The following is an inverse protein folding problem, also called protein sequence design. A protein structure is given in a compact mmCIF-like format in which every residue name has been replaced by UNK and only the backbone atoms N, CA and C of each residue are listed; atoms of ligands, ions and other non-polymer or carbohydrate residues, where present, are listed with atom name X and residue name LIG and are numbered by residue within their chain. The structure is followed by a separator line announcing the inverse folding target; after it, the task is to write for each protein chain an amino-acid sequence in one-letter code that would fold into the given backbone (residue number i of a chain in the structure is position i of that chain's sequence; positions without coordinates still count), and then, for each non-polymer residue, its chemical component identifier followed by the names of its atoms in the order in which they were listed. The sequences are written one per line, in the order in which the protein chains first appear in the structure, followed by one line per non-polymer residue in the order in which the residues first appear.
data_IF_430635438024
#
_entry.id   IF_430635438024
#
_cell.length_a   1.000
_cell.length_b   1.000
_cell.length_c   1.000
_cell.angle_alpha   90.00
_cell.angle_beta   90.00
_cell.angle_gamma   90.00
#
_symmetry.space_group_name_H-M   'P 1'
#
loop_
_entity.id
_entity.type
_entity.pdbx_description
1 polymer ?
#
# COMPACT_ATOMS: atom_id res chain seq x y z
N UNK A 1 10.74 1.25 11.10
CA UNK A 1 12.04 1.38 10.83
C UNK A 1 12.05 1.38 9.33
N UNK A 2 11.93 0.21 8.76
CA UNK A 2 11.64 0.40 6.97
C UNK A 2 11.67 1.82 6.02
N UNK A 3 10.99 2.29 6.75
CA UNK A 3 9.85 3.53 5.92
C UNK A 3 10.92 4.77 5.83
N UNK A 4 11.76 4.58 7.14
CA UNK A 4 12.81 5.77 7.31
C UNK A 4 13.67 6.11 6.32
N UNK A 5 14.07 5.47 5.37
CA UNK A 5 15.55 5.97 4.64
C UNK A 5 14.13 6.61 3.58
N UNK A 6 12.84 6.59 3.44
CA UNK A 6 11.98 7.08 2.38
C UNK A 6 11.79 8.28 3.38
N UNK A 7 11.67 8.91 4.69
CA UNK A 7 11.28 10.05 5.06
C UNK A 7 12.79 10.71 4.88
N UNK A 8 14.10 10.46 4.97
CA UNK A 8 15.51 10.74 4.68
C UNK A 8 15.63 11.18 3.59
N UNK A 9 15.33 10.28 2.59
CA UNK A 9 15.30 11.08 0.97
C UNK A 9 14.32 11.96 1.01
N UNK A 10 12.56 11.69 1.22
CA UNK A 10 11.89 13.01 1.41
C UNK A 10 12.38 14.12 1.48
N UNK A 11 12.92 14.20 2.78
CA UNK A 11 13.42 15.33 3.60
C UNK A 11 14.25 16.07 2.43
N UNK A 12 15.78 15.46 2.40
CA UNK A 12 16.43 15.82 1.81
C UNK A 12 15.98 16.80 0.32
N UNK A 13 15.11 16.20 -0.65
CA UNK A 13 14.49 16.76 -1.33
C UNK A 13 13.40 18.09 -0.86
N UNK A 14 12.79 18.14 -0.09
CA UNK A 14 12.38 18.92 0.22
C UNK A 14 12.59 20.38 1.00
N UNK A 15 14.08 20.29 1.86
CA UNK A 15 15.19 21.19 1.94
C UNK A 15 15.70 21.53 0.86
N UNK A 16 16.07 21.02 -0.02
CA UNK A 16 16.36 21.42 -1.34
C UNK A 16 15.09 22.89 -1.87
N UNK A 17 13.98 22.06 -1.97
CA UNK A 17 12.55 22.49 -2.64
C UNK A 17 11.78 22.54 -1.79
N UNK A 18 11.37 23.80 -0.84
CA UNK A 18 10.26 23.19 0.21
C UNK A 18 8.41 23.14 -0.68
N UNK A 19 8.70 23.17 -1.90
CA UNK A 19 7.38 23.75 -2.67
C UNK A 19 7.34 22.09 -2.91
N UNK A 20 8.50 20.99 -3.05
CA UNK A 20 8.12 19.91 -3.48
C UNK A 20 7.37 18.94 -3.47
N UNK A 21 6.68 19.31 -2.15
CA UNK A 21 5.60 18.02 -1.64
C UNK A 21 4.31 19.03 -1.72
N UNK A 22 3.97 20.37 -2.03
CA UNK A 22 2.58 21.34 -1.99
C UNK A 22 1.69 20.58 -3.50
N UNK A 23 0.72 20.43 -2.55
CA UNK A 23 -0.81 19.60 -3.42
C UNK A 23 -0.82 18.65 -3.18
N UNK A 24 0.30 17.66 -2.74
CA UNK A 24 0.74 16.24 -2.64
C UNK A 24 -0.45 15.94 -1.37
N UNK A 25 -0.96 14.82 -1.78
CA UNK A 25 -1.69 13.98 -0.95
C UNK A 25 -1.52 12.81 0.02
N UNK A 26 -0.77 12.96 0.85
CA UNK A 26 -0.76 11.39 1.03
C UNK A 26 -1.33 10.47 1.63
N UNK A 27 -1.62 9.44 1.45
CA UNK A 27 -2.88 8.58 1.84
C UNK A 27 -1.78 7.09 2.01
N UNK A 28 -1.59 6.67 3.31
CA UNK A 28 -0.99 5.57 4.06
C UNK A 28 -1.56 4.59 4.62
N UNK A 29 -0.37 3.46 5.37
CA UNK A 29 -1.13 2.41 6.09
C UNK A 29 -0.44 2.85 7.17
N UNK A 30 -1.47 2.78 8.65
CA UNK A 30 -1.06 3.24 10.10
C UNK A 30 0.25 2.77 10.73
N UNK A 31 1.00 1.82 10.23
CA UNK A 31 2.81 1.22 10.39
C UNK A 31 3.60 2.34 9.58
N UNK A 32 3.47 3.06 8.94
CA UNK A 32 4.46 3.96 7.99
C UNK A 32 5.40 5.20 9.23
N UNK A 33 6.49 5.21 9.10
CA UNK A 33 7.39 5.53 9.68
C UNK A 33 6.72 7.30 9.86
N UNK A 34 6.65 7.25 11.19
CA UNK A 34 5.37 8.26 11.79
C UNK A 34 5.73 9.98 10.97
N UNK A 35 7.13 10.14 11.32
CA UNK A 35 7.71 11.23 10.47
C UNK A 35 7.63 11.43 9.02
N UNK A 36 7.48 10.18 7.75
CA UNK A 36 6.81 10.58 6.56
C UNK A 36 5.46 11.16 6.66
N UNK A 37 4.79 10.86 7.22
CA UNK A 37 2.86 11.76 7.45
C UNK A 37 2.86 13.37 7.32
N UNK A 38 3.98 13.42 8.63
CA UNK A 38 4.55 15.06 8.79
C UNK A 38 4.81 15.92 7.50
N UNK A 39 5.54 15.34 6.54
CA UNK A 39 6.09 16.45 5.63
C UNK A 39 4.79 16.48 4.74
N UNK A 40 3.64 16.00 5.02
CA UNK A 40 2.82 16.23 4.08
C UNK A 40 1.39 17.34 4.42
N UNK A 41 1.07 18.73 3.94
CA UNK A 41 -0.38 19.22 4.62
C UNK A 41 -1.47 18.34 4.14
N UNK A 42 -1.83 17.78 3.22
CA UNK A 42 -2.44 16.63 3.24
C UNK A 42 -2.65 15.54 3.16
N UNK A 43 -3.14 15.07 4.65
CA UNK A 43 -3.07 13.26 4.71
C UNK A 43 -4.05 12.30 5.61
N UNK A 44 -4.26 10.97 4.93
CA UNK A 44 -5.14 10.62 5.94
C UNK A 44 -4.22 9.22 5.61
N UNK A 45 -4.20 8.03 7.06
CA UNK A 45 -4.23 6.82 7.51
C UNK A 45 -5.40 6.20 7.19
N UNK A 46 -4.88 4.94 6.58
CA UNK A 46 -6.09 3.78 6.76
C UNK A 46 -5.11 2.75 7.18
N UNK A 47 -6.42 1.67 8.30
CA UNK A 47 -6.40 0.38 9.16
C UNK A 47 -5.68 -0.53 7.84
N UNK A 48 -4.95 -1.59 8.18
CA UNK A 48 -4.67 -2.46 7.41
C UNK A 48 -4.85 -3.73 8.51
N UNK A 49 -5.61 -4.97 7.72
CA UNK A 49 -5.63 -5.82 8.73
C UNK A 49 -4.26 -6.90 8.90
N UNK A 50 -5.00 -7.68 10.30
CA UNK A 50 -3.59 -8.43 10.39
C UNK A 50 -2.44 -7.80 11.09
N UNK A 51 -2.79 -6.74 11.79
CA UNK A 51 -1.28 -5.43 12.65
C UNK A 51 -2.48 -5.67 14.10
N UNK A 52 -0.83 -5.66 15.04
CA UNK A 52 -1.56 -5.86 16.39
C UNK A 52 -1.96 -4.19 16.45
N UNK A 53 -1.26 -3.16 16.01
CA UNK A 53 -1.48 -1.59 15.99
C UNK A 53 -2.81 -1.52 15.86
N UNK A 54 -3.50 -2.02 14.61
CA UNK A 54 -4.57 -1.87 13.95
C UNK A 54 -5.70 -2.37 15.06
N UNK A 55 -5.45 -4.15 15.57
CA UNK A 55 -6.27 -4.65 16.51
C UNK A 55 -6.17 -3.85 17.51
N UNK A 56 -5.02 -3.21 18.29
CA UNK A 56 -5.08 -2.09 19.41
C UNK A 56 -6.17 -1.04 19.17
N UNK A 57 -6.09 -0.19 18.18
CA UNK A 57 -7.00 0.92 17.46
C UNK A 57 -8.21 0.67 17.70
N UNK A 58 -8.58 -0.78 17.18
CA UNK A 58 -10.33 -0.88 16.77
C UNK A 58 -10.69 -1.10 18.41
N UNK A 59 -9.86 -2.10 18.93
CA UNK A 59 -10.15 -2.48 20.60
C UNK A 59 -10.43 -1.30 21.78
N UNK A 60 -9.59 -0.53 20.98
CA UNK A 60 -9.65 0.43 22.55
C UNK A 60 -10.32 1.90 22.08
N UNK A 61 -10.75 1.95 20.64
CA UNK A 61 -10.94 3.23 20.31
C UNK A 61 -12.20 3.08 19.69
N UNK A 62 -12.58 2.29 18.56
CA UNK A 62 -14.25 1.95 18.04
C UNK A 62 -13.60 0.84 16.96
N UNK A 63 -14.53 -0.59 17.45
CA UNK A 63 -13.99 -1.79 16.95
C UNK A 63 -15.06 -1.72 15.29
N UNK A 64 -15.95 -0.61 14.72
CA UNK A 64 -16.14 0.10 13.36
C UNK A 64 -15.19 0.30 12.84
N UNK A 65 -14.04 0.90 13.21
CA UNK A 65 -13.39 1.38 12.36
C UNK A 65 -12.92 0.69 11.10
N UNK A 66 -13.11 1.08 9.57
CA UNK A 66 -12.83 0.34 8.11
C UNK A 66 -11.08 -0.41 8.12
N UNK A 67 -11.68 -1.47 7.85
CA UNK A 67 -10.28 -2.27 7.21
C UNK A 67 -10.19 -2.19 5.95
N UNK A 68 -8.58 -1.78 5.60
CA UNK A 68 -8.78 -2.14 3.77
C UNK A 68 -7.80 -3.32 3.48
N UNK A 69 -8.96 -4.20 3.57
CA UNK A 69 -8.08 -5.73 3.03
C UNK A 69 -7.93 -6.05 1.72
N UNK A 70 -6.79 -6.73 1.91
CA UNK A 70 -5.90 -6.91 0.82
C UNK A 70 -4.79 -5.35 0.32
N UNK A 71 -4.36 -5.14 1.48
CA UNK A 71 -3.55 -4.04 1.40
C UNK A 71 -1.98 -4.27 1.80
N UNK A 72 -1.55 -5.65 1.94
CA UNK A 72 -0.31 -6.30 2.28
C UNK A 72 0.24 -7.02 1.23
N UNK A 73 1.13 -7.40 1.55
CA UNK A 73 2.46 -6.61 2.12
C UNK A 73 3.06 -5.53 1.41
N UNK A 74 2.25 -4.65 0.04
CA UNK A 74 3.64 -4.13 -0.13
C UNK A 74 2.57 -2.24 -0.90
N UNK A 75 3.59 -1.16 -1.00
CA UNK A 75 2.63 -0.25 -1.46
C UNK A 75 1.78 -0.27 -2.44
N UNK A 76 1.70 -0.74 -3.50
CA UNK A 76 0.41 -1.50 -4.73
C UNK A 76 -0.78 -2.18 -3.94
N UNK A 77 -0.28 -2.95 -2.69
CA UNK A 77 -1.35 -4.02 -2.93
C UNK A 77 -2.43 -3.13 -1.59
N UNK A 78 -1.62 -1.75 -0.77
CA UNK A 78 -2.26 -0.80 -0.05
C UNK A 78 -3.46 0.05 -1.00
N UNK A 79 -2.95 0.53 -2.33
CA UNK A 79 -3.31 1.24 -3.06
C UNK A 79 -4.41 1.10 -3.52
N UNK A 80 -4.31 -0.26 -4.33
CA UNK A 80 -5.25 -1.15 -4.79
C UNK A 80 -6.63 -1.50 -3.88
N UNK A 81 -6.16 -1.79 -2.93
CA UNK A 81 -7.01 -2.25 -1.66
C UNK A 81 -7.98 -0.74 -1.20
N UNK A 82 -7.39 0.18 -1.08
CA UNK A 82 -7.79 1.50 -0.67
C UNK A 82 -8.97 1.77 -2.47
N UNK A 83 -8.13 2.08 -3.25
CA UNK A 83 -9.30 2.47 -4.33
C UNK A 83 -10.45 1.52 -4.71
N UNK A 84 -10.11 0.20 -4.67
CA UNK A 84 -11.24 -0.71 -4.52
C UNK A 84 -12.27 -0.46 -3.52
N UNK A 85 -12.28 -0.19 -2.01
CA UNK A 85 -12.74 0.26 -1.05
C UNK A 85 -14.12 1.81 -1.28
N UNK A 86 -13.19 2.59 -1.84
CA UNK A 86 -13.69 4.57 -1.79
C UNK A 86 -14.45 4.36 -3.02
N UNK A 87 -14.49 2.97 -4.11
CA UNK A 87 -15.12 3.17 -5.33
C UNK A 87 -14.71 4.31 -6.29
N UNK A 88 -13.59 4.63 -7.12
CA UNK A 88 -12.82 5.23 -7.48
C UNK A 88 -12.55 5.21 -8.86
N UNK A 89 -13.88 4.33 -9.45
CA UNK A 89 -14.06 4.52 -11.14
C UNK A 89 -12.71 3.55 -11.74
N UNK A 90 -12.39 3.19 -12.86
CA UNK A 90 -11.06 2.33 -13.25
C UNK A 90 -9.72 2.21 -12.77
N UNK A 91 -9.23 1.58 -12.49
CA UNK A 91 -7.78 1.13 -11.93
C UNK A 91 -6.60 0.90 -13.11
N UNK A 92 -5.68 1.53 -13.81
CA UNK A 92 -4.38 1.06 -14.75
C UNK A 92 -3.50 1.15 -13.59
N UNK A 93 -2.82 -0.20 -13.35
CA UNK A 93 -1.70 -0.69 -12.80
C UNK A 93 -0.59 -0.55 -13.55
N UNK A 94 0.70 0.40 -13.34
CA UNK A 94 1.52 1.31 -13.86
C UNK A 94 3.13 0.18 -12.90
N UNK A 95 3.90 -0.55 -13.24
CA UNK A 95 5.13 -1.02 -12.79
C UNK A 95 4.66 -1.66 -11.30
N UNK A 96 3.41 -2.69 -12.03
CA UNK A 96 3.18 -3.39 -10.97
C UNK A 96 3.55 -5.03 -11.61
N UNK A 97 4.51 -4.93 -11.59
CA UNK A 97 5.13 -6.01 -12.36
C UNK A 97 5.02 -7.95 -11.96
N UNK A 98 4.90 -7.23 -10.47
CA UNK A 98 4.95 -8.80 -9.57
C UNK A 98 5.85 -10.19 -10.07
N UNK A 99 6.81 -9.67 -10.61
CA UNK A 99 7.93 -10.81 -11.69
C UNK A 99 9.21 -9.74 -12.02
N UNK A 100 10.00 -10.52 -13.05
CA UNK A 100 11.05 -9.81 -14.00
C UNK A 100 10.89 -10.90 -15.09
N UNK A 101 11.34 -10.59 -16.23
CA UNK A 101 12.17 -11.17 -17.30
C UNK A 101 13.25 -12.13 -17.61
N UNK A 102 13.99 -11.29 -16.82
CA UNK A 102 15.46 -12.10 -16.78
C UNK A 102 15.75 -12.04 -14.92
N UNK A 103 15.90 -12.67 -14.67
CA UNK A 103 16.05 -13.34 -12.99
C UNK A 103 17.21 -12.78 -12.56
N UNK A 104 18.26 -12.03 -13.41
CA UNK A 104 19.11 -11.60 -12.49
C UNK A 104 18.71 -10.14 -12.33
N UNK A 105 17.75 -9.80 -13.07
CA UNK A 105 16.94 -7.96 -12.50
C UNK A 105 15.82 -7.75 -11.89
N UNK A 106 15.90 -8.50 -10.43
CA UNK A 106 14.84 -8.13 -9.93
C UNK A 106 14.30 -7.10 -9.42
N UNK A 107 14.70 -5.99 -9.44
CA UNK A 107 14.40 -4.66 -9.22
C UNK A 107 15.29 -3.70 -10.80
N UNK A 108 14.53 -2.71 -10.56
CA UNK A 108 15.11 -1.41 -11.36
C UNK A 108 16.55 -1.33 -11.15
N UNK A 109 17.51 -0.56 -12.01
CA UNK A 109 18.43 -0.43 -11.59
C UNK A 109 19.16 0.08 -10.68
N UNK A 110 18.56 1.51 -10.63
CA UNK A 110 18.61 2.51 -9.27
C UNK A 110 17.84 2.41 -8.34
N UNK A 111 17.57 0.82 -8.11
CA UNK A 111 17.04 0.75 -6.26
C UNK A 111 17.71 0.15 -5.67
N UNK A 112 17.63 0.53 -4.79
CA UNK A 112 18.63 0.73 -2.67
C UNK A 112 18.51 -0.81 -2.71
N UNK A 113 18.00 -1.75 -3.51
CA UNK A 113 18.15 -3.23 -3.37
C UNK A 113 19.02 -3.98 -4.16
N UNK A 114 19.88 -3.16 -5.07
CA UNK A 114 21.32 -3.80 -5.29
C UNK A 114 22.38 -3.11 -4.19
N UNK A 115 22.22 -2.39 -3.31
CA UNK A 115 23.16 -1.57 -2.98
C UNK A 115 22.84 -2.13 -1.18
N UNK A 116 22.17 -1.83 -0.69
CA UNK A 116 21.79 -1.21 0.70
C UNK A 116 21.38 -2.87 1.14
N UNK A 117 21.02 -3.55 0.38
CA UNK A 117 19.69 -4.65 0.79
C UNK A 117 20.62 -5.91 0.06
N UNK A 118 21.79 -5.96 -0.43
CA UNK A 118 22.91 -7.07 -1.45
C UNK A 118 22.81 -8.62 -0.51
N UNK A 119 23.02 -8.41 0.94
CA UNK A 119 23.28 -9.39 1.78
C UNK A 119 21.98 -10.27 2.23
N UNK A 120 20.82 -9.10 2.06
CA UNK A 120 19.35 -9.40 2.65
C UNK A 120 18.82 -10.80 1.77
N UNK A 121 19.02 -10.63 0.34
CA UNK A 121 18.51 -11.52 -1.08
C UNK A 121 18.99 -12.35 -1.24
N UNK A 122 19.93 -12.63 -0.95
CA UNK A 122 20.96 -14.05 -1.68
C UNK A 122 20.07 -15.29 -1.50
N UNK A 123 19.66 -15.64 -0.30
CA UNK A 123 18.57 -16.75 0.24
C UNK A 123 17.30 -16.66 -0.36
N UNK A 124 16.71 -15.54 -0.48
CA UNK A 124 15.42 -14.93 -0.89
C UNK A 124 14.72 -15.26 -2.55
N UNK A 125 15.66 -14.94 -3.36
CA UNK A 125 15.79 -15.53 -4.63
C UNK A 125 15.82 -16.70 -5.17
N UNK A 126 16.48 -17.43 -4.08
CA UNK A 126 17.22 -19.23 -4.53
C UNK A 126 15.63 -20.48 -4.74
N UNK A 127 14.45 -19.63 -5.07
CA UNK A 127 13.34 -20.83 -5.05
C UNK A 127 12.45 -19.75 -6.14
N UNK A 128 13.38 -19.63 -7.69
CA UNK A 128 12.66 -19.12 -8.52
C UNK A 128 11.17 -20.00 -9.48
N UNK A 129 9.94 -19.51 -9.05
CA UNK A 129 8.71 -19.48 -10.20
C UNK A 129 8.69 -19.01 -11.13
N UNK A 130 7.61 -19.44 -12.46
CA UNK A 130 7.55 -18.82 -13.56
C UNK A 130 6.32 -18.60 -13.69
N UNK A 131 5.27 -17.69 -14.03
CA UNK A 131 4.24 -17.41 -14.00
C UNK A 131 3.80 -17.15 -15.45
N UNK A 132 2.75 -17.12 -16.23
CA UNK A 132 1.98 -16.35 -17.26
C UNK A 132 2.50 -15.10 -17.04
N UNK A 133 2.59 -14.21 -18.49
CA UNK A 133 2.83 -13.30 -18.47
C UNK A 133 2.01 -12.09 -18.82
N UNK A 134 1.50 -10.90 -18.59
CA UNK A 134 0.16 -10.48 -18.95
C UNK A 134 0.25 -9.91 -20.73
N UNK A 135 1.36 -9.85 -20.92
CA UNK A 135 1.00 -9.79 -22.99
C UNK A 135 1.60 -11.25 -23.02
N UNK A 136 1.68 -11.89 -22.50
CA UNK A 136 1.68 -13.50 -22.61
C UNK A 136 2.96 -14.13 -22.57
N UNK A 137 3.94 -15.43 -22.70
CA UNK A 137 5.21 -15.59 -22.39
C UNK A 137 5.36 -15.66 -20.44
N UNK A 138 6.36 -15.91 -20.56
CA UNK A 138 6.86 -16.63 -19.19
C UNK A 138 7.70 -15.18 -18.51
N UNK A 139 7.47 -15.02 -17.25
CA UNK A 139 7.85 -14.25 -16.19
C UNK A 139 8.56 -14.90 -14.97
N UNK A 140 9.59 -14.83 -14.27
CA UNK A 140 10.09 -15.22 -13.35
C UNK A 140 9.46 -15.11 -12.12
N UNK A 141 9.12 -14.96 -11.19
CA UNK A 141 8.68 -14.34 -9.77
C UNK A 141 9.06 -15.03 -8.50
N UNK A 142 9.15 -14.74 -7.14
CA UNK A 142 9.57 -15.24 -5.68
C UNK A 142 8.29 -15.68 -5.01
N UNK A 143 8.40 -15.99 -3.76
CA UNK A 143 7.20 -15.83 -3.35
C UNK A 143 7.06 -14.94 -2.54
N UNK A 144 7.73 -13.73 -2.12
CA UNK A 144 7.22 -12.02 -2.11
C UNK A 144 6.20 -11.76 -3.17
N UNK A 145 6.72 -12.07 -4.35
CA UNK A 145 5.91 -11.18 -5.62
C UNK A 145 4.83 -11.88 -5.66
N UNK A 146 4.66 -13.33 -5.76
CA UNK A 146 3.86 -14.34 -5.69
C UNK A 146 2.57 -13.79 -4.73
N UNK A 147 2.85 -13.77 -3.83
CA UNK A 147 1.95 -13.01 -2.59
C UNK A 147 1.16 -11.90 -2.51
N UNK A 148 2.20 -10.89 -3.34
CA UNK A 148 1.65 -9.87 -3.39
C UNK A 148 0.83 -9.46 -4.61
N UNK A 149 0.94 -10.37 -5.53
CA UNK A 149 0.33 -10.66 -7.02
C UNK A 149 -1.01 -11.10 -6.13
N UNK A 150 -1.37 -12.32 -5.57
CA UNK A 150 -2.46 -13.03 -5.24
C UNK A 150 -3.02 -11.91 -4.25
N UNK A 151 -2.66 -10.87 -3.25
CA UNK A 151 -3.50 -10.21 -2.66
C UNK A 151 -4.11 -9.51 -3.11
N UNK A 152 -3.66 -8.91 -4.50
CA UNK A 152 -4.49 -7.98 -5.28
C UNK A 152 -5.48 -8.52 -6.06
N UNK A 153 -5.22 -10.17 -6.09
CA UNK A 153 -6.11 -10.72 -7.23
C UNK A 153 -7.51 -10.59 -5.70
N UNK A 154 -7.12 -11.29 -4.78
CA UNK A 154 -8.43 -11.13 -3.75
C UNK A 154 -9.00 -9.80 -3.63
N UNK A 155 -8.13 -8.80 -3.42
CA UNK A 155 -8.58 -7.33 -3.65
C UNK A 155 -10.04 -6.83 -4.33
N UNK A 156 -9.25 -7.17 -6.02
CA UNK A 156 -10.24 -7.08 -6.81
C UNK A 156 -11.49 -8.25 -6.56
N UNK A 157 -11.06 -9.48 -6.35
CA UNK A 157 -12.31 -10.10 -6.83
C UNK A 157 -13.47 -9.80 -4.87
N UNK A 158 -13.15 -9.27 -4.21
CA UNK A 158 -13.96 -9.32 -2.88
C UNK A 158 -14.16 -7.79 -2.44
N UNK A 159 -13.41 -6.99 -2.95
CA UNK A 159 -13.83 -5.41 -2.27
C UNK A 159 -13.87 -4.33 -3.51
N UNK A 160 -13.96 -4.68 -4.72
CA UNK A 160 -14.74 -3.93 -5.92
C UNK A 160 -16.23 -3.49 -5.50
N UNK A 161 -16.49 -2.26 -4.99
CA UNK A 161 -17.75 -1.55 -4.49
C UNK A 161 -18.50 -1.39 -5.79
N UNK A 162 -17.98 -1.12 -7.13
CA UNK A 162 -18.51 -0.37 -8.60
C UNK A 162 -17.91 -1.76 -9.04
N UNK A 163 -19.14 -2.40 -9.49
CA UNK A 163 -19.52 -3.57 -10.68
C UNK A 163 -19.23 -3.20 -11.95
N UNK A 164 -18.85 -1.83 -12.05
CA UNK A 164 -19.09 -1.52 -14.29
C UNK A 164 -17.04 -0.98 -13.89
N UNK A 165 -16.38 -1.07 -12.67
CA UNK A 165 -15.28 -0.61 -12.50
C UNK A 165 -14.20 -1.96 -12.99
N UNK A 166 -12.87 -1.53 -14.29
CA UNK A 166 -12.23 -2.05 -14.77
C UNK A 166 -10.62 -1.80 -13.97
N UNK A 167 -10.04 -3.25 -14.12
CA UNK A 167 -8.91 -2.73 -13.04
C UNK A 167 -8.05 -2.99 -14.31
N UNK A 168 -7.58 -2.40 -15.05
CA UNK A 168 -6.66 -2.92 -16.07
C UNK A 168 -4.84 -2.60 -15.71
N UNK A 169 -4.34 -3.92 -16.30
CA UNK A 169 -2.75 -4.21 -15.82
C UNK A 169 -2.09 -3.44 -17.25
N UNK A 170 -1.34 -2.62 -16.88
CA UNK A 170 -0.49 -2.07 -18.00
C UNK A 170 1.15 -2.53 -18.06
N UNK A 171 1.09 -3.31 -16.95
CA UNK A 171 2.64 -3.74 -16.72
C UNK A 171 2.98 -4.93 -17.59
N UNK A 172 4.16 -5.48 -17.69
CA UNK A 172 4.74 -6.29 -18.87
C UNK A 172 5.65 -7.61 -17.60
N UNK A 173 4.88 -7.57 -16.39
CA UNK A 173 5.07 -8.42 -15.87
C UNK A 173 3.93 -9.66 -15.31
N UNK A 174 4.14 -10.51 -14.30
CA UNK A 174 2.93 -11.45 -14.13
C UNK A 174 1.45 -11.02 -14.69
N UNK A 175 0.74 -11.85 -14.74
CA UNK A 175 -0.50 -11.51 -15.41
C UNK A 175 -1.26 -12.08 -14.25
N UNK A 176 -1.82 -11.20 -13.72
CA UNK A 176 -2.96 -10.53 -12.57
C UNK A 176 -3.97 -10.81 -13.10
N UNK A 177 -5.07 -11.92 -12.17
CA UNK A 177 -5.96 -12.43 -12.04
C UNK A 177 -7.33 -11.34 -11.72
N UNK A 178 -8.19 -11.01 -12.78
CA UNK A 178 -8.94 -10.29 -12.48
C UNK A 178 -9.08 -8.68 -13.30
N UNK A 179 -7.60 -8.35 -14.06
CA UNK A 179 -7.20 -7.43 -14.53
C UNK A 179 -7.16 -7.93 -16.08
N UNK A 180 -7.44 -6.85 -16.95
CA UNK A 180 -7.61 -7.11 -18.45
C UNK A 180 -6.18 -6.25 -18.98
N UNK A 181 -5.51 -6.52 -19.80
CA UNK A 181 -4.34 -6.42 -20.23
C UNK A 181 -4.51 -5.32 -21.14
N UNK A 182 -3.68 -4.33 -20.78
CA UNK A 182 -4.11 -2.84 -21.83
C UNK A 182 -2.24 -2.50 -22.31
N UNK A 183 -2.33 -2.10 -22.95
CA UNK A 183 -1.11 -1.29 -23.79
C UNK A 183 -0.78 0.26 -23.52
N UNK A 184 -0.29 0.58 -23.03
CA UNK A 184 0.39 2.60 -22.64
C UNK A 184 -0.28 3.33 -24.23
N UNK A 185 -0.35 2.64 -25.34
CA UNK A 185 -0.24 3.41 -26.74
C UNK A 185 -2.10 3.13 -27.23
N UNK A 186 -2.65 2.19 -26.29
CA UNK A 186 -4.30 2.16 -26.16
C UNK A 186 -5.12 2.67 -25.02
N UNK A 187 -4.32 3.31 -24.68
CA UNK A 187 -4.97 4.21 -23.32
C UNK A 187 -5.83 5.66 -23.71
N UNK A 188 -7.07 5.53 -23.62
CA UNK A 188 -7.90 6.73 -24.18
C UNK A 188 -8.43 6.82 -22.40
N UNK A 189 -8.18 8.42 -22.63
CA UNK A 189 -8.82 8.92 -20.66
C UNK A 189 -9.74 10.11 -21.64
N UNK A 190 -10.88 9.71 -20.93
CA UNK A 190 -11.82 10.71 -21.28
C UNK A 190 -12.25 12.10 -20.85
N UNK A 191 -11.58 11.81 -19.85
CA UNK A 191 -11.91 12.87 -18.53
C UNK A 191 -10.80 13.80 -17.87
N UNK A 192 -10.76 14.92 -18.01
CA UNK A 192 -9.41 15.63 -17.02
C UNK A 192 -10.50 16.08 -15.05
N UNK A 193 -9.91 14.58 -14.24
CA UNK A 193 -10.12 14.68 -13.32
C UNK A 193 -9.38 16.12 -12.42
N UNK A 194 -10.54 16.64 -11.65
CA UNK A 194 -10.30 17.95 -10.78
C UNK A 194 -9.54 17.12 -9.79
N UNK A 195 -8.34 16.92 -9.46
CA UNK A 195 -7.44 16.81 -8.68
C UNK A 195 -7.63 16.97 -7.29
N UNK A 196 -7.94 18.35 -7.32
CA UNK A 196 -8.31 18.47 -5.99
C UNK A 196 -9.68 18.26 -5.45
N UNK A 197 -10.90 18.35 -6.51
CA UNK A 197 -12.13 18.09 -5.34
C UNK A 197 -11.91 16.43 -5.57
N UNK A 198 -11.10 15.69 -5.98
CA UNK A 198 -11.26 14.33 -5.52
C UNK A 198 -10.21 14.01 -4.27
N UNK A 199 -8.78 14.79 -4.30
CA UNK A 199 -8.46 14.57 -3.34
C UNK A 199 -9.30 15.44 -1.44
N UNK A 200 -10.11 16.24 -1.95
CA UNK A 200 -10.72 17.02 -1.25
C UNK A 200 -11.76 15.95 -0.61
N UNK A 201 -12.70 15.28 -1.25
CA UNK A 201 -13.95 13.91 -1.47
C UNK A 201 -12.58 12.93 -0.63
N UNK A 202 -11.78 12.73 -1.23
CA UNK A 202 -10.95 11.05 -0.28
C UNK A 202 -10.83 11.45 1.25
N UNK A 203 -10.21 12.63 1.68
CA UNK A 203 -9.82 13.35 2.55
C UNK A 203 -11.27 13.64 3.26
N UNK A 204 -12.41 13.67 3.12
CA UNK A 204 -13.62 14.12 3.90
C UNK A 204 -13.90 12.65 4.46
N UNK A 205 -14.00 11.24 3.95
CA UNK A 205 -13.84 10.09 4.66
C UNK A 205 -13.25 9.83 6.12
N UNK A 206 -12.21 10.58 6.29
CA UNK A 206 -11.29 10.47 7.25
C UNK A 206 -12.35 11.51 8.58
N UNK A 207 -12.53 12.82 8.05
CA UNK A 207 -12.40 13.98 9.04
C UNK A 207 -13.57 13.41 10.21
N UNK A 208 -14.68 12.57 10.40
CA UNK A 208 -14.87 11.87 11.69
C UNK A 208 -14.14 11.05 12.64
N UNK A 209 -13.08 10.25 12.05
CA UNK A 209 -12.60 9.57 12.98
C UNK A 209 -10.68 10.09 13.58
N UNK A 210 -10.98 11.06 14.34
CA UNK A 210 -9.39 12.02 14.49
C UNK A 210 -9.56 11.19 15.91
N UNK A 211 -7.79 10.27 16.27
CA UNK A 211 -8.38 9.65 17.53
C UNK A 211 -7.03 10.63 18.15
N UNK A 212 -7.56 11.05 19.86
CA UNK A 212 -6.99 11.84 20.24
C UNK A 212 -5.62 10.84 21.59
N UNK A 213 -4.53 11.79 20.52
CA UNK A 213 -3.26 11.00 21.02
C UNK A 213 -3.37 10.91 22.69
N UNK A 214 -4.42 11.56 23.76
CA UNK A 214 -3.84 11.80 25.17
C UNK A 214 -5.16 10.37 25.34
N UNK A 215 -6.10 10.58 24.88
CA UNK A 215 -7.26 9.36 25.17
C UNK A 215 -6.49 7.86 24.86
N UNK A 216 -6.21 7.79 23.72
CA UNK A 216 -5.19 7.03 22.72
C UNK A 216 -4.15 6.12 24.32
N UNK A 217 -3.36 6.75 24.87
CA UNK A 217 -2.51 6.35 25.76
C UNK A 217 -2.44 5.51 26.61
N UNK A 218 -3.49 6.74 27.33
CA UNK A 218 -4.00 6.69 28.82
C UNK A 218 -4.72 4.87 28.59
N UNK A 219 -5.82 4.68 27.66
CA UNK A 219 -6.56 3.50 27.36
C UNK A 219 -5.69 2.33 27.06
N UNK A 220 -4.44 2.47 26.15
CA UNK A 220 -3.43 1.15 26.11
C UNK A 220 -3.04 1.08 27.29
N UNK A 221 -2.43 2.14 28.09
CA UNK A 221 -1.87 1.75 29.63
C UNK A 221 -2.93 1.15 30.16
N UNK A 222 -4.11 1.40 30.31
CA UNK A 222 -5.06 0.75 31.40
C UNK A 222 -5.07 -1.17 30.45
N UNK A 223 -5.11 -1.02 29.43
CA UNK A 223 -5.25 -2.43 28.74
C UNK A 223 -4.21 -3.37 29.20
N UNK A 224 -2.61 -2.45 29.49
CA UNK A 224 -1.40 -3.50 29.39
C UNK A 224 -1.74 -3.81 30.57
N UNK A 225 -1.42 -2.91 32.00
CA UNK A 225 -1.84 -3.09 32.99
C UNK A 225 -3.21 -4.29 33.34
N UNK A 226 -4.19 -4.49 33.12
CA UNK A 226 -5.06 -5.38 33.27
C UNK A 226 -4.93 -6.46 32.75
N UNK A 227 -3.73 -6.38 31.70
CA UNK A 227 -3.39 -7.89 31.31
C UNK A 227 -1.68 -8.52 31.73
N UNK A 228 -1.41 -7.39 32.05
CA UNK A 228 -0.59 -7.92 33.58
C UNK A 228 -0.78 -8.56 34.43
N UNK A 229 -1.70 -7.75 35.63
CA UNK A 229 -2.88 -8.10 36.53
C UNK A 229 -3.25 -9.63 36.41
N UNK A 230 -3.91 -10.01 35.20
CA UNK A 230 -4.28 -11.03 35.19
C UNK A 230 -2.98 -12.54 34.63
N UNK A 231 -2.16 -12.19 34.50
CA UNK A 231 -1.05 -13.13 34.29
C UNK A 231 -0.41 -13.10 35.91
N UNK A 232 -0.13 -12.26 36.23
CA UNK A 232 0.79 -12.33 38.00
C UNK A 232 -0.28 -13.03 38.40
N UNK A 233 -1.71 -13.00 38.31
CA UNK A 233 -2.35 -13.84 38.95
C UNK A 233 -3.23 -15.69 38.69
N UNK A 234 -2.49 -16.03 37.65
CA UNK A 234 -2.43 -17.58 37.07
C UNK A 234 -1.14 -18.55 37.88
#
# INVERSE_FOLDING_TARGET
ERTKPVYDWLKTIQDEDSTFLEGVTFIGMNNVYPDVQNLFDRKMLFLKPNDAGTDMIRVTYNSELPLIYGSNPTCVNGAVGFFNNIGSGDIYLFGCDFGYKDETKHHSKNSGYFDTFKEYNKDAYAKLATREGNFGGKVFTDQTYDSCRHSVEYSIRHHVKDENKTVFNCSDGAKVVGTQPLHLEDIELEQVLDKKAFSDCVLSYGKDNVLSPKTWEREINDRINKTIDVIDNV
#
